data_IF_663720426528
#
_entry.id   IF_663720426528
#
_cell.length_a   1.000
_cell.length_b   1.000
_cell.length_c   1.000
_cell.angle_alpha   90.00
_cell.angle_beta   90.00
_cell.angle_gamma   90.00
#
_symmetry.space_group_name_H-M   'P 1'
#
loop_
_entity.id
_entity.type
_entity.pdbx_description
1 polymer ?
#
# COMPACT_ATOMS: atom_id res chain seq x y z
N UNK A 1 11.88 -2.40 -8.59
CA UNK A 1 10.92 -2.17 -8.40
C UNK A 1 9.97 -3.70 -7.48
N UNK A 2 9.13 -2.98 -6.35
CA UNK A 2 8.63 -4.15 -5.98
C UNK A 2 7.03 -4.11 -6.43
N UNK A 3 7.17 -5.05 -6.88
CA UNK A 3 5.45 -5.64 -7.65
C UNK A 3 4.55 -5.71 -6.32
N UNK A 4 3.59 -5.22 -6.49
CA UNK A 4 2.78 -5.39 -5.65
C UNK A 4 1.73 -6.78 -5.58
N UNK A 5 1.43 -7.18 -4.29
CA UNK A 5 0.65 -8.56 -3.86
C UNK A 5 -0.39 -8.81 -4.63
N UNK A 6 -1.06 -7.93 -5.32
CA UNK A 6 -1.83 -8.37 -6.97
C UNK A 6 -1.26 -8.54 -7.88
N UNK A 7 -0.68 -7.54 -8.54
CA UNK A 7 0.38 -8.22 -9.51
C UNK A 7 0.87 -9.29 -9.57
N UNK A 8 1.36 -9.54 -8.39
CA UNK A 8 2.23 -11.02 -8.07
C UNK A 8 1.22 -12.35 -8.30
N UNK A 9 -0.15 -12.02 -8.01
CA UNK A 9 -0.99 -12.78 -7.84
C UNK A 9 -1.60 -13.18 -9.60
N UNK A 10 -1.73 -12.15 -10.12
CA UNK A 10 -1.90 -12.00 -11.70
C UNK A 10 -0.64 -12.48 -12.36
N UNK A 11 0.41 -12.28 -11.73
CA UNK A 11 1.41 -13.00 -12.80
C UNK A 11 1.45 -14.57 -13.02
N UNK A 12 1.07 -15.04 -11.50
CA UNK A 12 0.57 -16.25 -11.06
C UNK A 12 -0.29 -17.12 -11.80
N UNK A 13 -1.14 -16.40 -11.81
CA UNK A 13 -2.56 -16.81 -12.27
C UNK A 13 -2.28 -16.52 -13.98
N UNK A 14 -1.75 -15.75 -14.70
CA UNK A 14 -1.86 -16.03 -16.13
C UNK A 14 -0.74 -16.87 -16.68
N UNK A 15 0.81 -17.05 -15.83
CA UNK A 15 1.60 -18.14 -15.93
C UNK A 15 0.38 -19.73 -15.70
N UNK A 16 -0.53 -19.86 -15.10
CA UNK A 16 -0.93 -21.20 -14.87
C UNK A 16 -2.50 -20.85 -15.85
N UNK A 17 -2.70 -20.31 -16.71
CA UNK A 17 -3.46 -20.18 -17.96
C UNK A 17 -2.78 -20.87 -18.98
N UNK A 18 -1.25 -20.27 -19.09
CA UNK A 18 -0.43 -20.50 -20.08
C UNK A 18 -0.01 -21.97 -20.30
N UNK A 19 0.23 -22.12 -18.94
CA UNK A 19 0.14 -23.94 -18.67
C UNK A 19 -0.79 -25.01 -19.05
N UNK A 20 -2.11 -24.22 -18.82
CA UNK A 20 -3.55 -24.92 -19.21
C UNK A 20 -3.44 -25.19 -20.74
N UNK A 21 -3.06 -24.22 -21.08
CA UNK A 21 -3.35 -23.80 -22.44
C UNK A 21 -2.14 -24.93 -23.43
N UNK A 22 -1.30 -24.61 -22.74
CA UNK A 22 -0.02 -25.49 -23.38
C UNK A 22 -0.58 -27.62 -23.18
N UNK A 23 -0.83 -27.18 -21.58
CA UNK A 23 -1.40 -28.58 -21.55
C UNK A 23 -2.16 -29.23 -22.15
N UNK A 24 -3.13 -28.16 -22.95
CA UNK A 24 -4.88 -28.92 -23.50
C UNK A 24 -4.18 -28.92 -25.33
N UNK A 25 -2.97 -28.12 -25.84
CA UNK A 25 -2.60 -28.65 -27.00
C UNK A 25 -1.81 -30.00 -26.72
N UNK A 26 -1.26 -30.36 -26.25
CA UNK A 26 -0.31 -31.32 -26.20
C UNK A 26 -1.16 -32.74 -25.65
N UNK A 27 -2.75 -32.34 -25.37
CA UNK A 27 -3.71 -33.43 -25.04
C UNK A 27 -3.44 -34.05 -23.56
N UNK A 28 -3.09 -33.44 -22.98
CA UNK A 28 -2.53 -33.77 -21.59
C UNK A 28 -3.11 -32.95 -20.30
N UNK A 29 -4.20 -32.15 -20.70
CA UNK A 29 -4.77 -31.44 -19.96
C UNK A 29 -6.11 -32.13 -19.57
N UNK A 30 -6.12 -32.25 -18.35
CA UNK A 30 -7.06 -33.29 -17.08
C UNK A 30 -8.02 -32.03 -16.40
N UNK A 31 -8.89 -33.13 -15.88
CA UNK A 31 -9.69 -32.13 -14.55
C UNK A 31 -8.47 -32.18 -13.34
N UNK A 32 -7.91 -33.24 -12.98
CA UNK A 32 -6.53 -33.38 -12.09
C UNK A 32 -5.55 -32.06 -12.35
N UNK A 33 -5.13 -31.73 -13.87
CA UNK A 33 -4.14 -30.77 -13.70
C UNK A 33 -5.20 -29.17 -13.79
N UNK A 34 -6.14 -28.92 -14.11
CA UNK A 34 -7.07 -27.88 -13.61
C UNK A 34 -7.27 -27.70 -12.01
N UNK A 35 -7.24 -28.91 -11.47
CA UNK A 35 -7.55 -28.71 -9.60
C UNK A 35 -5.94 -28.43 -9.20
N UNK A 36 -4.95 -28.80 -10.32
CA UNK A 36 -3.89 -28.38 -9.43
C UNK A 36 -3.46 -27.08 -9.90
N UNK A 37 -3.87 -27.02 -10.78
CA UNK A 37 -3.21 -25.36 -10.92
C UNK A 37 -4.38 -24.14 -10.31
N UNK A 38 -5.59 -24.37 -10.00
CA UNK A 38 -6.74 -23.97 -8.81
C UNK A 38 -5.99 -23.75 -7.60
N UNK A 39 -5.65 -24.72 -7.27
CA UNK A 39 -5.11 -25.02 -6.19
C UNK A 39 -4.11 -24.02 -6.07
N UNK A 40 -3.06 -23.70 -6.62
CA UNK A 40 -2.09 -23.06 -6.88
C UNK A 40 -2.19 -21.79 -6.77
N UNK A 41 -3.34 -21.30 -7.41
CA UNK A 41 -3.38 -19.62 -7.49
C UNK A 41 -3.87 -19.41 -6.40
N UNK A 42 -4.70 -20.43 -5.51
CA UNK A 42 -5.43 -20.40 -4.67
C UNK A 42 -4.61 -20.10 -3.12
N UNK A 43 -3.58 -20.98 -3.09
CA UNK A 43 -2.41 -21.14 -2.41
C UNK A 43 -1.79 -19.74 -2.50
N UNK A 44 -1.52 -19.41 -3.13
CA UNK A 44 -0.47 -18.04 -3.44
C UNK A 44 -1.40 -16.85 -2.74
N UNK A 45 -2.67 -17.25 -3.58
CA UNK A 45 -3.20 -15.60 -3.32
C UNK A 45 -3.88 -15.92 -1.47
N UNK A 46 -3.73 -17.21 -0.85
CA UNK A 46 -4.17 -16.62 0.63
C UNK A 46 -2.64 -16.45 1.24
N UNK A 47 -1.31 -16.75 0.72
CA UNK A 47 -0.03 -16.68 1.74
C UNK A 47 -0.14 -15.07 1.66
N UNK A 48 -0.49 -14.27 0.49
CA UNK A 48 -0.46 -13.31 -0.08
C UNK A 48 -1.03 -11.92 0.77
N UNK A 49 -2.49 -12.19 1.20
CA UNK A 49 -3.53 -12.25 2.60
C UNK A 49 -2.98 -12.28 3.26
N UNK A 50 -2.36 -13.25 3.94
CA UNK A 50 -1.51 -13.45 5.22
C UNK A 50 -0.21 -12.64 5.80
N UNK A 51 0.17 -12.36 4.34
CA UNK A 51 1.33 -11.16 4.62
C UNK A 51 0.72 -9.78 4.61
N UNK A 52 -0.03 -9.82 4.00
CA UNK A 52 -0.89 -8.25 3.96
C UNK A 52 -1.30 -7.64 5.66
N UNK A 53 -1.79 -8.79 6.00
CA UNK A 53 -2.60 -8.69 7.50
C UNK A 53 -1.47 -8.85 8.81
N UNK A 54 -0.24 -9.76 8.14
CA UNK A 54 0.90 -9.62 9.73
C UNK A 54 1.56 -8.16 9.08
N UNK A 55 1.47 -7.78 7.89
CA UNK A 55 2.06 -6.29 8.05
C UNK A 55 1.59 -5.36 8.52
N UNK A 56 -0.05 -5.15 8.16
CA UNK A 56 -0.97 -4.29 9.13
C UNK A 56 -0.87 -4.24 10.42
N UNK A 57 -1.31 -5.63 10.87
CA UNK A 57 -0.66 -5.88 12.33
C UNK A 57 0.27 -5.44 13.09
N UNK A 58 1.74 -5.31 12.43
CA UNK A 58 2.62 -5.08 12.69
C UNK A 58 2.59 -3.29 12.59
N UNK A 59 2.22 -2.72 11.17
CA UNK A 59 2.42 -1.43 11.63
C UNK A 59 1.80 -0.67 12.70
N UNK A 60 0.05 -1.73 12.83
CA UNK A 60 -0.58 -0.50 13.79
C UNK A 60 -0.29 -0.92 15.09
N UNK A 61 0.55 -1.87 15.91
CA UNK A 61 1.03 -2.65 16.64
C UNK A 61 2.26 -1.38 16.95
N UNK A 62 3.06 -1.22 16.10
CA UNK A 62 3.95 -0.01 16.21
C UNK A 62 3.48 1.57 16.09
N UNK A 63 2.56 1.75 15.94
CA UNK A 63 1.63 3.15 15.50
C UNK A 63 1.21 3.05 17.44
N UNK A 64 0.54 1.74 18.03
CA UNK A 64 0.05 1.56 19.04
C UNK A 64 1.36 2.10 20.11
N UNK A 65 2.72 1.55 19.87
CA UNK A 65 3.36 1.58 21.00
C UNK A 65 3.88 2.72 20.78
N UNK A 66 3.83 3.75 20.02
CA UNK A 66 4.38 4.77 19.33
C UNK A 66 3.87 5.94 20.22
N UNK A 67 2.17 6.07 20.30
CA UNK A 67 0.93 6.64 20.53
C UNK A 67 1.46 6.34 22.57
N UNK A 68 1.93 5.01 23.17
CA UNK A 68 2.33 5.14 24.24
C UNK A 68 3.14 5.27 25.09
N UNK A 69 4.52 5.79 24.24
CA UNK A 69 5.64 6.03 24.53
C UNK A 69 5.84 7.71 24.30
N UNK A 70 4.95 8.39 23.99
CA UNK A 70 4.51 9.42 23.86
C UNK A 70 5.43 10.37 23.07
N UNK A 71 6.10 9.63 21.91
CA UNK A 71 6.75 10.43 21.05
C UNK A 71 5.69 10.82 20.36
N UNK A 72 5.33 11.63 20.34
CA UNK A 72 4.63 12.44 19.37
C UNK A 72 5.39 13.49 18.73
N UNK A 73 5.95 13.56 17.33
CA UNK A 73 6.61 14.47 16.55
C UNK A 73 6.52 15.82 17.22
N UNK A 74 7.41 16.43 17.76
CA UNK A 74 7.29 17.98 18.17
C UNK A 74 6.61 18.58 16.87
N UNK A 75 5.61 19.15 17.47
CA UNK A 75 4.62 20.28 16.47
C UNK A 75 5.91 21.29 15.53
N UNK A 76 6.19 21.17 14.36
CA UNK A 76 7.01 22.27 13.76
C UNK A 76 6.74 23.62 13.80
N UNK A 77 7.74 23.88 14.72
CA UNK A 77 7.58 25.59 15.01
C UNK A 77 6.96 26.19 13.81
N UNK A 78 5.57 26.81 14.41
CA UNK A 78 4.93 27.24 13.49
C UNK A 78 5.73 28.94 13.33
N UNK A 79 5.86 29.39 12.08
CA UNK A 79 6.56 30.77 12.06
C UNK A 79 5.37 31.72 12.40
N UNK A 80 6.21 32.89 13.07
CA UNK A 80 5.39 33.49 14.38
C UNK A 80 4.17 34.66 12.89
N UNK A 81 3.42 34.87 12.94
CA UNK A 81 2.69 35.33 12.13
C UNK A 81 3.02 36.96 12.32
N UNK A 82 3.62 36.66 10.65
CA UNK A 82 3.79 38.68 10.50
C UNK A 82 2.86 39.05 10.65
N UNK A 83 2.66 40.14 11.49
CA UNK A 83 1.78 41.15 11.41
C UNK A 83 2.00 42.31 10.45
N UNK A 84 0.94 42.40 9.63
CA UNK A 84 1.67 43.76 8.78
C UNK A 84 1.27 44.82 9.37
N UNK A 85 2.45 45.27 8.99
CA UNK A 85 3.05 46.82 9.46
C UNK A 85 1.65 48.07 9.05
N UNK A 86 1.19 48.07 10.14
CA UNK A 86 0.04 49.26 10.01
C UNK A 86 0.45 49.94 9.47
N UNK A 87 0.09 50.47 7.88
CA UNK A 87 0.44 51.93 7.03
C UNK A 87 0.20 53.07 8.60
N UNK A 88 1.47 53.59 8.49
CA UNK A 88 1.29 54.74 9.22
C UNK A 88 0.28 55.51 8.50
N UNK A 89 -0.65 56.28 9.51
CA UNK A 89 -1.71 57.29 8.66
C UNK A 89 -0.71 58.37 8.49
N UNK A 90 -0.83 58.85 7.31
CA UNK A 90 -0.31 60.44 6.54
C UNK A 90 -0.83 61.15 7.40
N UNK A 91 -0.08 62.52 7.74
CA UNK A 91 -0.37 63.63 8.39
C UNK A 91 -0.95 64.66 7.57
N UNK A 92 -2.47 64.87 7.38
CA UNK A 92 -3.18 65.81 7.31
C UNK A 92 -2.77 67.27 6.59
N UNK A 93 -3.13 66.95 4.93
CA UNK A 93 -2.80 68.49 4.47
C UNK A 93 -3.63 68.91 4.76
N UNK A 94 -3.26 69.79 5.30
CA UNK A 94 -3.78 71.09 6.27
C UNK A 94 -2.88 72.58 5.88
N UNK A 95 -3.36 73.43 4.60
CA UNK A 95 -3.13 74.64 4.67
C UNK A 95 -3.85 75.02 3.41
#
# INVERSE_FOLDING_TARGET
>A
MTTSPQERLADVAAAAVEVAVESAEAGTYTGGVGRALSAVIAKVGARLTLDAELRGFSSGWQEAVAAMTGEQPAPAPVPAPVLPLHARPDPEDGA
#
